data_IF_340246388803
#
_entry.id   IF_340246388803
#
_cell.length_a   1.000
_cell.length_b   1.000
_cell.length_c   1.000
_cell.angle_alpha   90.00
_cell.angle_beta   90.00
_cell.angle_gamma   90.00
#
_symmetry.space_group_name_H-M   'P 1'
#
loop_
_entity.id
_entity.type
_entity.pdbx_description
1 polymer ?
#
# COMPACT_ATOMS: atom_id res chain seq x y z
N UNK A 1 10.14 -22.92 -4.31
CA UNK A 1 10.13 -24.77 -4.12
C UNK A 1 10.43 -25.23 -2.87
N UNK A 2 9.43 -26.05 -2.64
CA UNK A 2 9.79 -26.65 -1.08
C UNK A 2 9.13 -28.03 -1.30
N UNK A 3 9.98 -29.02 -0.32
CA UNK A 3 9.01 -30.24 -0.29
C UNK A 3 8.93 -30.53 0.96
N UNK A 4 7.47 -30.96 1.78
CA UNK A 4 6.93 -31.13 2.72
C UNK A 4 6.57 -32.36 2.75
N UNK A 5 7.21 -33.46 3.07
CA UNK A 5 7.34 -34.90 3.01
C UNK A 5 6.80 -35.40 1.67
N UNK A 6 5.71 -35.75 1.20
CA UNK A 6 5.92 -36.42 -0.53
C UNK A 6 5.12 -35.05 -1.46
N UNK A 7 4.30 -34.03 -0.80
CA UNK A 7 4.21 -32.87 -0.88
C UNK A 7 4.94 -31.80 -1.54
N UNK A 8 4.70 -31.39 -2.93
CA UNK A 8 5.95 -30.04 -3.63
C UNK A 8 5.37 -28.42 -3.35
N UNK A 9 5.48 -27.73 -2.96
CA UNK A 9 5.28 -26.66 -3.06
C UNK A 9 5.65 -25.79 -3.77
N UNK A 10 5.12 -24.98 -4.73
CA UNK A 10 5.24 -23.68 -5.99
C UNK A 10 5.12 -22.76 -5.57
N UNK A 11 5.84 -21.71 -5.22
CA UNK A 11 4.66 -20.27 -5.08
C UNK A 11 5.60 -19.55 -6.54
N UNK A 12 4.55 -19.15 -7.61
CA UNK A 12 5.51 -18.33 -8.50
C UNK A 12 5.38 -16.65 -8.25
N UNK A 13 6.14 -15.93 -8.94
CA UNK A 13 6.04 -14.54 -8.51
C UNK A 13 4.88 -13.36 -8.64
N UNK A 14 4.83 -12.61 -7.55
CA UNK A 14 3.56 -11.91 -8.25
C UNK A 14 3.43 -11.38 -9.15
N UNK A 15 1.97 -10.54 -9.24
CA UNK A 15 2.14 -9.88 -10.82
C UNK A 15 1.99 -10.70 -11.30
N UNK A 16 1.82 -12.47 -12.25
CA UNK A 16 1.49 -12.88 -12.76
C UNK A 16 3.04 -12.49 -13.86
N UNK A 17 4.32 -12.35 -13.15
CA UNK A 17 5.55 -12.75 -14.09
C UNK A 17 6.29 -13.82 -14.14
N UNK A 18 5.70 -14.59 -13.65
CA UNK A 18 6.31 -16.33 -13.95
C UNK A 18 4.81 -16.89 -13.59
N UNK A 19 4.75 -18.19 -14.02
CA UNK A 19 4.22 -18.97 -14.01
C UNK A 19 4.70 -20.79 -13.67
N UNK A 20 3.93 -21.40 -12.98
CA UNK A 20 4.46 -22.37 -13.06
C UNK A 20 3.60 -23.77 -14.05
N UNK A 21 4.17 -24.51 -14.94
CA UNK A 21 3.55 -25.52 -14.96
C UNK A 21 4.23 -26.61 -14.63
N UNK A 22 3.15 -27.66 -14.29
CA UNK A 22 3.38 -28.90 -13.66
C UNK A 22 2.66 -29.97 -14.51
N UNK A 23 3.75 -31.09 -14.97
CA UNK A 23 3.72 -32.27 -15.95
C UNK A 23 3.24 -33.30 -14.77
N UNK A 24 2.60 -34.02 -14.89
CA UNK A 24 2.18 -34.88 -13.92
C UNK A 24 1.61 -36.09 -14.44
N UNK A 25 2.65 -37.35 -14.17
CA UNK A 25 2.54 -38.68 -14.79
C UNK A 25 2.02 -39.55 -13.94
N UNK A 26 0.64 -40.11 -13.85
CA UNK A 26 0.20 -41.56 -12.87
C UNK A 26 0.42 -42.88 -13.97
N UNK A 27 1.13 -44.04 -13.55
CA UNK A 27 1.28 -44.86 -13.69
C UNK A 27 -0.06 -46.38 -13.15
N UNK A 28 -0.58 -46.28 -14.16
CA UNK A 28 -2.10 -47.13 -13.52
C UNK A 28 -1.52 -48.24 -12.63
N UNK A 29 -0.34 -49.02 -13.50
CA UNK A 29 -0.45 -50.43 -13.16
C UNK A 29 1.06 -50.47 -11.53
N UNK A 30 1.57 -49.81 -11.68
CA UNK A 30 2.17 -49.16 -10.30
C UNK A 30 1.52 -48.21 -9.27
N UNK A 31 0.84 -47.36 -9.49
CA UNK A 31 0.36 -46.37 -9.16
C UNK A 31 0.99 -45.53 -8.38
N UNK A 32 2.53 -45.58 -9.05
CA UNK A 32 3.48 -44.35 -9.26
C UNK A 32 3.22 -43.34 -9.35
N UNK A 33 3.10 -41.70 -9.16
CA UNK A 33 3.46 -40.34 -9.33
C UNK A 33 4.76 -40.02 -9.66
N UNK A 34 5.08 -39.34 -11.06
CA UNK A 34 6.02 -38.38 -11.28
C UNK A 34 5.50 -37.46 -11.25
N UNK A 35 6.03 -35.93 -10.78
CA UNK A 35 5.81 -34.61 -11.02
C UNK A 35 6.99 -33.78 -11.43
N UNK A 36 6.86 -33.50 -12.94
CA UNK A 36 8.19 -32.52 -13.42
C UNK A 36 7.29 -31.01 -12.86
N UNK A 37 7.91 -30.20 -13.17
CA UNK A 37 7.61 -28.56 -12.79
C UNK A 37 9.09 -27.68 -13.15
N UNK A 38 8.07 -26.80 -14.57
CA UNK A 38 8.84 -25.80 -15.28
C UNK A 38 8.29 -24.30 -14.62
N UNK A 39 9.53 -23.48 -14.56
CA UNK A 39 8.93 -22.56 -14.15
C UNK A 39 9.50 -21.20 -15.35
N UNK A 40 8.28 -20.74 -15.93
CA UNK A 40 8.09 -20.03 -17.19
C UNK A 40 7.84 -18.80 -16.80
N UNK A 41 8.36 -17.84 -17.45
CA UNK A 41 8.71 -16.52 -17.16
C UNK A 41 7.98 -15.69 -18.54
N UNK A 42 6.40 -14.77 -17.98
CA UNK A 42 5.34 -14.58 -18.64
C UNK A 42 6.29 -12.92 -19.33
N UNK A 43 6.21 -13.01 -20.58
CA UNK A 43 6.85 -12.01 -20.84
C UNK A 43 6.16 -11.57 -22.91
N UNK A 44 6.84 -9.80 -23.11
CA UNK A 44 6.15 -10.28 -24.40
C UNK A 44 6.64 -11.11 -25.49
N UNK A 45 7.22 -12.39 -25.61
CA UNK A 45 6.99 -13.52 -26.37
C UNK A 45 6.09 -14.17 -26.37
N UNK A 46 5.58 -13.90 -25.09
CA UNK A 46 4.42 -14.94 -25.01
C UNK A 46 3.22 -14.24 -26.07
N UNK A 47 1.98 -14.51 -26.91
CA UNK A 47 0.77 -13.89 -28.12
C UNK A 47 -0.18 -13.70 -26.82
N UNK A 48 -1.00 -13.21 -26.78
CA UNK A 48 -2.06 -13.15 -26.38
C UNK A 48 -3.00 -14.00 -27.08
N UNK A 49 -3.66 -14.95 -25.81
CA UNK A 49 -4.81 -15.77 -26.49
C UNK A 49 -5.86 -14.65 -27.04
N UNK A 50 -6.76 -14.60 -27.97
CA UNK A 50 -7.91 -13.50 -28.94
C UNK A 50 -9.17 -13.69 -27.69
N UNK A 51 -9.44 -15.16 -27.55
CA UNK A 51 -10.62 -14.78 -26.44
C UNK A 51 -10.74 -14.17 -25.12
N UNK A 52 -9.20 -14.97 -24.53
CA UNK A 52 -8.94 -14.30 -23.00
C UNK A 52 -8.49 -12.55 -23.64
N UNK A 53 -7.99 -11.88 -24.10
CA UNK A 53 -8.04 -11.14 -24.54
C UNK A 53 -9.22 -10.10 -24.72
N UNK A 54 -10.16 -10.54 -25.25
CA UNK A 54 -11.74 -9.80 -25.48
C UNK A 54 -12.09 -9.26 -23.94
N UNK A 55 -12.04 -10.66 -23.35
CA UNK A 55 -12.76 -10.61 -21.88
C UNK A 55 -11.98 -9.28 -20.98
N UNK A 56 -10.24 -9.81 -21.42
CA UNK A 56 -9.49 -8.66 -20.65
C UNK A 56 -9.87 -7.05 -20.92
N UNK A 57 -9.76 -6.87 -22.22
CA UNK A 57 -10.21 -5.64 -22.67
C UNK A 57 -11.57 -4.78 -22.44
N UNK A 58 -12.73 -5.59 -22.44
CA UNK A 58 -13.65 -5.20 -21.77
C UNK A 58 -13.67 -4.93 -19.99
N UNK A 59 -12.92 -5.54 -19.35
CA UNK A 59 -12.96 -4.94 -17.81
C UNK A 59 -11.69 -4.26 -17.95
N UNK A 60 -10.91 -4.02 -18.39
CA UNK A 60 -9.85 -2.82 -18.90
C UNK A 60 -10.79 -1.41 -19.07
N UNK A 61 -11.60 -1.37 -19.95
CA UNK A 61 -12.83 -0.36 -20.39
C UNK A 61 -13.65 -0.24 -19.03
N UNK A 62 -13.97 -0.82 -18.03
CA UNK A 62 -14.84 -0.77 -16.87
C UNK A 62 -13.92 -0.01 -15.98
N UNK A 63 -11.98 -0.57 -16.05
CA UNK A 63 -11.98 0.20 -14.62
C UNK A 63 -11.64 1.49 -15.32
N UNK A 64 -10.88 1.87 -16.18
CA UNK A 64 -10.94 3.02 -16.77
C UNK A 64 -11.96 4.13 -16.90
N UNK A 65 -13.13 3.64 -17.11
CA UNK A 65 -14.37 4.32 -16.65
C UNK A 65 -14.39 4.83 -15.40
N UNK A 66 -13.85 3.89 -14.48
CA UNK A 66 -13.83 4.37 -12.88
C UNK A 66 -13.09 5.53 -12.43
N UNK A 67 -11.55 4.83 -12.85
CA UNK A 67 -10.69 6.01 -12.55
C UNK A 67 -10.87 7.27 -13.06
N UNK A 68 -11.16 7.38 -14.23
CA UNK A 68 -11.50 8.72 -15.13
C UNK A 68 -12.55 9.69 -13.93
N UNK A 69 -13.46 9.03 -13.18
CA UNK A 69 -14.13 9.46 -12.17
C UNK A 69 -13.36 10.35 -11.22
N UNK A 70 -12.25 10.21 -11.10
CA UNK A 70 -11.35 10.60 -10.04
C UNK A 70 -10.27 11.49 -10.67
N UNK A 71 -9.79 10.67 -12.02
CA UNK A 71 -8.58 11.89 -12.44
C UNK A 71 -8.67 11.63 -14.29
N UNK A 72 -8.48 12.46 -14.52
CA UNK A 72 -9.11 13.06 -15.83
C UNK A 72 -8.33 12.50 -17.03
N UNK A 73 -6.88 11.86 -16.69
CA UNK A 73 -6.24 11.30 -17.77
C UNK A 73 -5.61 10.34 -17.37
N UNK A 74 -5.69 8.98 -16.81
CA UNK A 74 -5.59 8.10 -16.06
C UNK A 74 -3.71 7.73 -16.85
N UNK A 75 -3.70 7.80 -17.59
CA UNK A 75 -2.53 7.46 -18.35
C UNK A 75 -1.13 8.40 -18.87
N UNK A 76 -1.69 9.39 -18.21
CA UNK A 76 -0.74 10.61 -18.14
C UNK A 76 0.24 9.98 -16.80
N UNK A 77 1.65 10.37 -17.60
CA UNK A 77 2.63 10.53 -16.47
C UNK A 77 2.97 11.78 -15.66
N UNK A 78 2.79 10.83 -14.51
CA UNK A 78 2.76 11.92 -13.17
C UNK A 78 4.15 11.94 -12.93
N UNK A 79 5.13 11.64 -12.62
CA UNK A 79 6.30 11.27 -12.17
C UNK A 79 7.07 10.25 -12.69
N UNK A 80 8.53 10.44 -13.10
CA UNK A 80 9.45 9.95 -12.73
C UNK A 80 10.68 9.61 -12.33
N UNK A 81 10.78 8.43 -12.20
CA UNK A 81 11.77 7.95 -10.72
C UNK A 81 13.12 6.66 -11.50
N UNK A 82 14.39 7.13 -11.20
CA UNK A 82 15.28 6.19 -11.43
C UNK A 82 15.53 5.47 -10.29
N UNK A 83 15.29 5.94 -8.97
CA UNK A 83 15.35 4.74 -7.57
C UNK A 83 13.72 4.29 -7.71
N UNK A 84 13.62 3.20 -7.43
CA UNK A 84 12.64 2.01 -7.27
C UNK A 84 12.02 2.33 -6.10
N UNK A 85 10.74 2.80 -6.03
CA UNK A 85 9.72 2.66 -4.65
C UNK A 85 9.43 1.58 -4.37
N UNK A 86 9.75 0.88 -3.49
CA UNK A 86 9.54 0.03 -2.73
C UNK A 86 8.61 -0.07 -2.02
N UNK A 87 7.55 -1.08 -2.81
CA UNK A 87 6.01 -1.56 -2.31
C UNK A 87 5.80 -2.76 -1.94
N UNK A 88 7.16 -3.95 -2.15
CA UNK A 88 7.08 -4.97 -2.05
C UNK A 88 6.60 -5.59 -0.75
N UNK A 89 5.50 -6.54 -0.39
CA UNK A 89 5.11 -7.23 0.51
C UNK A 89 5.77 -7.17 1.88
N UNK A 90 6.80 -7.99 1.72
CA UNK A 90 7.57 -7.78 3.14
C UNK A 90 7.97 -6.54 3.74
N UNK A 91 9.06 -5.91 2.76
CA UNK A 91 9.48 -4.47 2.84
C UNK A 91 8.53 -3.69 3.81
N UNK A 92 7.03 -3.40 3.64
CA UNK A 92 5.85 -2.15 3.57
C UNK A 92 5.54 -2.67 4.49
N UNK A 93 5.82 -4.09 5.20
CA UNK A 93 4.75 -4.25 6.64
C UNK A 93 6.18 -4.57 6.92
N UNK A 94 7.44 -4.38 7.37
CA UNK A 94 8.60 -4.36 8.30
C UNK A 94 9.06 -3.35 8.66
N UNK A 95 9.11 -2.53 7.46
CA UNK A 95 9.96 -1.02 7.88
C UNK A 95 9.90 -0.26 6.69
N UNK A 96 10.39 1.39 7.40
CA UNK A 96 10.05 2.13 6.65
C UNK A 96 10.73 1.90 5.13
N UNK A 97 9.79 2.27 3.55
CA UNK A 97 9.96 2.28 2.40
C UNK A 97 10.08 3.62 1.68
N UNK A 98 10.81 4.13 0.91
CA UNK A 98 10.74 5.37 0.59
C UNK A 98 8.92 5.24 -0.43
N UNK A 99 8.46 4.50 -1.02
CA UNK A 99 7.12 3.94 -1.30
C UNK A 99 6.29 4.70 -0.15
N UNK A 100 6.29 3.73 1.20
CA UNK A 100 5.56 4.25 2.19
C UNK A 100 5.40 5.54 2.47
N UNK A 101 6.80 5.94 2.75
CA UNK A 101 6.83 7.64 3.11
C UNK A 101 6.76 8.46 2.24
N UNK A 102 6.19 8.48 1.33
CA UNK A 102 6.20 8.81 -0.38
C UNK A 102 4.55 9.23 -0.30
N UNK A 103 3.70 8.00 0.23
CA UNK A 103 2.45 8.08 0.67
C UNK A 103 1.79 8.68 1.63
N UNK A 104 2.33 8.19 2.86
CA UNK A 104 2.42 9.30 4.06
C UNK A 104 2.85 10.62 3.79
N UNK A 105 3.69 10.78 3.53
CA UNK A 105 3.93 12.27 2.71
C UNK A 105 2.74 13.25 1.89
N UNK A 106 2.10 12.30 1.01
CA UNK A 106 1.04 12.81 -0.11
C UNK A 106 -0.56 12.95 0.82
N UNK A 107 -0.60 12.23 2.02
CA UNK A 107 -1.53 12.79 2.74
C UNK A 107 -1.06 13.93 3.51
N UNK A 108 -0.17 14.10 4.25
CA UNK A 108 0.15 15.49 4.53
C UNK A 108 -0.13 16.96 3.59
N UNK A 109 0.52 16.69 2.30
CA UNK A 109 -0.01 17.33 1.04
C UNK A 109 -0.82 17.66 0.92
N UNK A 110 -2.07 16.51 1.28
CA UNK A 110 -3.85 17.11 0.96
C UNK A 110 -4.32 18.00 1.52
N UNK A 111 -3.22 18.42 2.69
CA UNK A 111 -3.89 19.39 3.70
C UNK A 111 -2.76 20.76 3.80
N UNK A 112 -2.54 20.79 2.60
CA UNK A 112 -1.19 21.79 2.54
C UNK A 112 -0.12 21.72 3.51
N UNK A 113 0.38 20.30 3.98
CA UNK A 113 1.48 20.16 4.83
C UNK A 113 1.03 20.70 6.17
N UNK A 114 -0.41 21.36 6.73
CA UNK A 114 -0.71 22.24 7.89
C UNK A 114 -1.05 20.92 8.95
N UNK A 115 -0.39 19.99 8.65
CA UNK A 115 -0.14 18.99 9.71
C UNK A 115 0.93 18.62 10.38
N UNK A 116 1.42 17.97 11.56
CA UNK A 116 2.66 17.38 12.26
C UNK A 116 2.99 16.78 11.47
N UNK A 117 2.33 15.32 11.41
CA UNK A 117 2.92 13.81 10.23
C UNK A 117 1.94 13.47 9.59
N UNK A 118 1.85 12.32 9.41
CA UNK A 118 1.19 11.41 8.72
C UNK A 118 1.80 9.89 8.66
N UNK A 119 0.50 9.13 9.23
CA UNK A 119 0.64 7.68 9.46
C UNK A 119 -0.35 6.94 8.33
N UNK A 120 0.00 5.75 7.87
CA UNK A 120 -0.55 4.69 7.47
C UNK A 120 -0.47 3.68 6.64
N UNK A 121 -0.83 2.29 7.28
CA UNK A 121 -0.95 1.45 7.50
C UNK A 121 -0.18 0.52 6.35
N UNK A 122 1.03 -0.51 6.44
CA UNK A 122 1.14 -1.31 5.33
C UNK A 122 0.28 -2.27 4.76
N UNK A 123 -0.38 -2.71 4.82
CA UNK A 123 -1.53 -2.94 4.47
C UNK A 123 -2.65 -2.73 3.56
N UNK A 124 -2.29 -1.38 3.87
CA UNK A 124 -3.06 -0.55 2.54
C UNK A 124 -2.08 -0.68 1.02
N UNK A 125 -0.97 -0.77 0.80
CA UNK A 125 -0.49 -0.44 0.14
C UNK A 125 -0.34 -2.12 -0.41
N UNK A 126 -0.60 -2.30 -2.16
CA UNK A 126 -0.58 -3.54 -2.53
C UNK A 126 0.27 -4.15 -3.60
N UNK A 127 0.84 -3.34 -4.42
CA UNK A 127 1.54 -3.54 -5.34
C UNK A 127 2.23 -4.58 -5.80
N UNK A 128 3.06 -5.23 -4.15
CA UNK A 128 3.83 -6.39 -4.23
C UNK A 128 4.93 -6.35 -4.69
N UNK A 129 5.50 -5.16 -5.29
CA UNK A 129 6.67 -4.52 -6.77
C UNK A 129 7.33 -3.36 -6.12
N UNK A 130 8.12 -2.95 -7.21
CA UNK A 130 8.66 -1.56 -7.30
C UNK A 130 8.25 -0.78 -8.07
N UNK A 131 8.06 0.39 -8.26
CA UNK A 131 8.03 1.41 -9.23
C UNK A 131 8.97 1.91 -9.60
N UNK A 132 9.24 1.90 -10.82
CA UNK A 132 10.24 2.83 -11.32
C UNK A 132 10.08 3.33 -12.73
N UNK A 133 11.12 3.77 -13.41
CA UNK A 133 10.75 4.70 -14.90
C UNK A 133 9.61 5.81 -14.49
N UNK A 134 8.99 5.33 -15.51
CA UNK A 134 7.60 6.47 -15.57
C UNK A 134 6.31 5.74 -14.35
N UNK A 135 5.92 6.63 -14.04
CA UNK A 135 4.50 6.54 -13.23
C UNK A 135 3.56 7.23 -13.83
N UNK A 136 2.02 6.55 -14.01
CA UNK A 136 0.84 7.78 -14.29
C UNK A 136 -0.24 7.19 -13.06
N UNK A 137 -1.02 7.42 -13.24
CA UNK A 137 -2.26 7.65 -12.46
C UNK A 137 -2.56 6.07 -11.98
N UNK A 138 -2.73 5.06 -13.07
CA UNK A 138 -3.22 4.29 -12.57
C UNK A 138 -2.27 3.62 -11.65
N UNK A 139 -1.17 3.46 -11.53
CA UNK A 139 -0.18 2.80 -10.42
C UNK A 139 -0.66 3.09 -9.70
N UNK A 140 -1.27 4.82 -8.86
CA UNK A 140 -1.61 4.97 -7.94
C UNK A 140 -3.01 3.94 -7.24
N UNK A 141 -3.72 3.76 -8.25
CA UNK A 141 -4.45 2.78 -8.42
C UNK A 141 -3.90 1.30 -7.68
N UNK A 142 -2.72 0.73 -8.44
CA UNK A 142 -2.96 -0.71 -8.39
C UNK A 142 -1.77 -0.74 -7.00
N UNK A 143 -1.20 0.56 -7.00
CA UNK A 143 -0.99 0.58 -4.67
C UNK A 143 -1.52 0.98 -3.99
N UNK A 144 -2.72 1.50 -3.99
CA UNK A 144 -3.32 1.92 -2.95
C UNK A 144 -5.19 1.58 -3.27
N UNK A 145 -5.65 -0.19 -3.95
CA UNK A 145 -6.59 -0.36 -4.38
C UNK A 145 -7.86 -0.38 -3.82
N UNK A 146 -7.69 -0.22 -2.57
CA UNK A 146 -8.91 0.30 -1.44
C UNK A 146 -9.34 1.87 -1.36
N UNK A 147 -8.49 2.72 -1.73
CA UNK A 147 -8.58 3.97 -1.61
C UNK A 147 -9.20 4.79 -0.58
N UNK A 148 -9.92 5.07 0.02
CA UNK A 148 -10.49 5.94 1.01
C UNK A 148 -9.91 7.23 1.33
N UNK A 149 -10.78 7.78 2.67
CA UNK A 149 -10.42 9.14 2.73
C UNK A 149 -9.45 9.64 3.57
N UNK A 150 -8.26 10.27 3.71
CA UNK A 150 -7.47 10.76 4.29
C UNK A 150 -8.44 11.83 5.76
N UNK A 151 -8.30 11.35 6.87
CA UNK A 151 -9.11 12.19 7.89
C UNK A 151 -7.47 13.62 8.47
N UNK A 152 -8.24 14.32 9.22
CA UNK A 152 -7.16 15.02 10.17
C UNK A 152 -7.70 14.97 11.27
N UNK A 153 -6.93 14.24 12.26
CA UNK A 153 -6.92 13.92 13.67
C UNK A 153 -6.50 14.81 14.33
N UNK A 154 -6.98 14.94 15.50
CA UNK A 154 -6.55 15.91 16.77
C UNK A 154 -6.66 15.02 17.40
N UNK A 155 -4.99 14.72 18.02
CA UNK A 155 -4.76 13.46 19.19
C UNK A 155 -4.40 14.08 20.33
N UNK A 156 -3.53 13.39 21.66
CA UNK A 156 -2.90 13.69 22.67
C UNK A 156 -1.72 13.19 22.33
N UNK A 157 -0.43 13.81 22.28
CA UNK A 157 0.84 12.94 22.07
C UNK A 157 1.11 11.25 22.89
N UNK A 158 0.35 11.34 23.71
CA UNK A 158 0.07 9.83 24.86
C UNK A 158 -0.32 8.52 23.90
N UNK A 159 -1.84 9.21 23.28
CA UNK A 159 -2.23 8.43 22.50
C UNK A 159 -1.13 7.55 20.52
N UNK A 160 -0.56 9.29 20.37
CA UNK A 160 0.34 9.16 19.13
C UNK A 160 1.53 7.75 19.61
N UNK A 161 1.95 8.51 20.52
CA UNK A 161 3.67 7.36 20.51
C UNK A 161 3.05 5.91 20.94
N UNK A 162 1.43 5.52 21.51
CA UNK A 162 0.54 4.36 21.69
C UNK A 162 0.82 3.95 20.36
N UNK A 163 0.21 4.45 19.49
CA UNK A 163 -0.36 4.46 17.84
C UNK A 163 0.77 3.70 16.99
N UNK A 164 2.08 4.36 17.50
CA UNK A 164 3.67 4.69 16.84
C UNK A 164 4.00 3.53 17.45
N UNK A 165 4.00 2.79 18.74
CA UNK A 165 4.83 1.63 19.46
C UNK A 165 4.02 0.84 18.88
N UNK A 166 2.37 0.32 18.64
CA UNK A 166 1.64 -0.67 18.30
C UNK A 166 1.87 -0.99 16.95
N UNK A 167 1.90 -0.13 16.16
CA UNK A 167 2.31 0.10 14.76
C UNK A 167 4.07 -0.51 14.23
N UNK A 168 4.79 0.23 15.01
CA UNK A 168 5.84 -0.18 14.92
C UNK A 168 6.58 -1.89 15.73
N UNK A 169 5.55 -2.59 16.66
CA UNK A 169 5.55 -3.91 17.18
C UNK A 169 4.69 -4.82 16.18
N UNK A 170 3.75 -4.92 15.28
CA UNK A 170 3.22 -5.43 14.14
C UNK A 170 4.34 -5.62 12.97
N UNK A 171 5.44 -5.63 13.81
CA UNK A 171 6.03 -5.40 12.12
C UNK A 171 6.02 -7.42 11.59
N UNK A 172 6.16 -7.35 9.86
CA UNK A 172 5.03 -8.21 9.36
C UNK A 172 4.30 -8.62 8.98
N UNK A 173 3.42 -7.63 9.76
CA UNK A 173 2.24 -7.35 9.74
C UNK A 173 1.53 -6.26 8.91
N UNK A 174 -0.15 -6.50 8.26
CA UNK A 174 -0.68 -5.14 7.85
C UNK A 174 -0.69 -4.03 8.63
N UNK A 175 -0.40 -4.17 10.13
CA UNK A 175 -0.59 -2.75 11.25
C UNK A 175 0.61 -2.46 11.04
N UNK A 176 1.70 -2.58 10.77
CA UNK A 176 3.14 -2.07 10.29
C UNK A 176 2.49 -0.44 9.93
N UNK A 177 3.20 0.37 10.31
CA UNK A 177 2.83 1.47 10.11
C UNK A 177 3.84 2.35 9.47
N UNK A 178 3.54 2.84 7.50
CA UNK A 178 4.46 3.67 7.46
C UNK A 178 4.29 5.24 7.83
N UNK A 179 5.29 6.15 7.49
CA UNK A 179 5.02 7.42 7.85
C UNK A 179 5.58 8.77 7.59
N UNK A 180 5.38 9.57 7.91
CA UNK A 180 6.04 10.81 7.40
C UNK A 180 5.97 12.24 8.48
N UNK A 181 7.43 12.55 8.55
CA UNK A 181 7.54 13.28 9.48
C UNK A 181 7.80 13.27 10.94
N UNK A 182 7.89 11.45 10.66
CA UNK A 182 7.96 11.44 12.41
C UNK A 182 9.77 10.30 12.28
N UNK A 183 10.35 10.68 12.82
CA UNK A 183 11.54 9.38 13.32
C UNK A 183 11.37 8.75 14.34
N UNK A 184 12.18 7.56 14.32
CA UNK A 184 12.23 6.85 15.82
C UNK A 184 13.95 6.93 15.64
N UNK A 185 14.12 6.81 17.14
CA UNK A 185 15.64 7.16 17.87
C UNK A 185 15.55 6.01 18.74
N UNK A 186 16.14 4.90 18.72
CA UNK A 186 16.23 3.71 19.46
C UNK A 186 14.92 3.00 19.79
N UNK A 187 13.87 4.47 20.53
CA UNK A 187 12.53 3.82 21.53
C UNK A 187 11.59 4.80 20.45
N UNK A 188 11.94 5.52 20.90
CA UNK A 188 11.36 7.02 21.38
C UNK A 188 11.23 7.73 19.64
N UNK A 189 9.65 8.20 19.54
CA UNK A 189 9.26 8.97 18.08
C UNK A 189 9.71 10.35 18.51
N UNK A 190 9.77 11.10 17.11
CA UNK A 190 9.90 12.33 16.80
C UNK A 190 9.41 13.48 15.99
N UNK A 191 8.84 14.29 16.20
CA UNK A 191 8.41 14.85 15.18
C UNK A 191 9.22 16.58 15.37
N UNK A 192 9.56 17.09 13.81
CA UNK A 192 10.41 17.79 13.62
C UNK A 192 11.68 18.54 14.95
N UNK A 193 12.62 17.02 14.80
CA UNK A 193 13.66 16.66 15.86
C UNK A 193 13.36 17.08 17.33
N UNK A 194 12.08 16.83 17.34
CA UNK A 194 11.31 16.68 19.15
C UNK A 194 10.85 15.63 19.39
N UNK A 195 10.87 14.89 20.28
CA UNK A 195 9.95 14.24 21.21
C UNK A 195 8.98 14.17 21.35
N UNK A 196 8.24 13.27 21.02
CA UNK A 196 6.70 13.47 21.07
C UNK A 196 6.23 13.43 22.79
N UNK A 197 5.65 14.72 22.73
CA UNK A 197 5.22 15.34 23.95
C UNK A 197 3.87 15.02 24.29
N UNK A 198 3.27 13.87 25.68
CA UNK A 198 2.46 13.43 25.76
C UNK A 198 1.22 13.89 26.38
N UNK A 199 1.41 15.47 26.52
CA UNK A 199 0.77 16.28 27.14
C UNK A 199 -0.13 17.05 25.85
N UNK A 200 1.12 17.26 24.94
CA UNK A 200 0.19 18.28 23.73
C UNK A 200 -0.40 17.74 22.80
N UNK A 201 -1.01 18.48 21.94
CA UNK A 201 -2.03 17.72 21.04
C UNK A 201 -1.29 17.71 19.15
N UNK A 202 -1.28 17.05 18.93
CA UNK A 202 -0.44 17.04 17.75
C UNK A 202 -1.98 16.52 16.45
N UNK A 203 -1.83 17.52 15.24
CA UNK A 203 -3.05 16.87 14.56
C UNK A 203 -2.28 16.16 13.24
N UNK A 204 -2.94 15.06 12.76
CA UNK A 204 -2.17 13.97 11.88
C UNK A 204 -2.63 13.83 11.04
N UNK A 205 -2.54 13.31 9.66
CA UNK A 205 -3.14 12.57 8.50
C UNK A 205 -3.25 11.10 9.04
N UNK A 206 -4.61 10.61 8.32
CA UNK A 206 -4.43 9.31 9.18
C UNK A 206 -5.86 8.48 8.19
N UNK A 207 -5.26 7.36 7.84
CA UNK A 207 -6.63 6.61 6.94
C UNK A 207 -7.78 6.43 7.40
N UNK A 208 -8.78 6.50 7.04
CA UNK A 208 -10.28 6.23 7.52
C UNK A 208 -10.45 4.76 7.82
N UNK A 209 -9.85 3.84 7.38
CA UNK A 209 -9.30 2.48 7.88
C UNK A 209 -9.05 2.80 9.36
N UNK A 210 -7.84 3.16 9.54
CA UNK A 210 -7.41 3.47 10.82
C UNK A 210 -7.77 3.87 12.08
N UNK A 211 -8.54 4.51 11.41
CA UNK A 211 -9.32 5.12 12.88
C UNK A 211 -10.95 4.32 12.73
N UNK A 212 -10.96 3.37 11.90
CA UNK A 212 -12.19 2.45 12.83
C UNK A 212 -11.53 1.24 13.69
N UNK A 213 -10.50 0.91 14.26
CA UNK A 213 -10.10 0.31 14.78
C UNK A 213 -9.69 -1.27 13.99
N UNK A 214 -9.69 -1.20 13.15
CA UNK A 214 -9.46 -2.47 12.58
C UNK A 214 -8.03 -3.23 12.82
N UNK A 215 -6.90 -2.75 11.95
CA UNK A 215 -5.75 -2.79 12.46
C UNK A 215 -5.34 -2.44 13.99
N UNK A 216 -5.57 -1.31 14.63
CA UNK A 216 -5.23 -0.69 15.89
C UNK A 216 -6.50 -0.83 16.85
N UNK A 217 -6.87 -1.29 17.52
CA UNK A 217 -8.49 -1.62 17.91
C UNK A 217 -8.48 -0.62 19.23
N UNK A 218 -8.15 0.14 19.64
CA UNK A 218 -7.98 1.49 20.55
C UNK A 218 -8.13 2.31 19.55
N UNK A 219 -7.75 2.78 18.75
CA UNK A 219 -7.85 3.74 17.56
C UNK A 219 -9.00 3.73 16.89
N UNK A 220 -9.79 5.06 17.80
CA UNK A 220 -11.33 4.90 17.62
C UNK A 220 -11.60 6.43 17.35
N UNK A 221 -12.47 7.29 16.83
CA UNK A 221 -13.15 8.59 16.82
C UNK A 221 -13.38 8.76 18.66
N UNK A 222 -13.75 7.94 19.03
CA UNK A 222 -14.62 7.67 20.19
C UNK A 222 -13.29 7.74 21.49
N UNK A 223 -12.10 7.59 21.44
CA UNK A 223 -10.70 7.54 21.81
C UNK A 223 -10.77 8.69 22.78
N UNK A 224 -10.88 8.66 24.73
CA UNK A 224 -10.39 9.80 25.16
C UNK A 224 -9.43 10.98 25.12
N UNK A 225 -8.33 10.42 24.63
CA UNK A 225 -7.31 11.39 23.90
C UNK A 225 -7.33 11.50 22.13
N UNK A 226 -8.61 11.55 21.45
CA UNK A 226 -8.81 11.70 20.26
C UNK A 226 -9.70 13.12 20.55
N UNK A 227 -9.17 14.62 19.69
CA UNK A 227 -9.96 15.78 20.68
C UNK A 227 -10.70 15.92 19.33
N UNK A 228 -10.51 15.48 18.12
CA UNK A 228 -11.42 16.02 16.48
C UNK A 228 -11.04 15.21 15.94
N UNK A 229 -12.08 14.71 14.84
CA UNK A 229 -11.50 14.21 13.58
C UNK A 229 -12.37 14.55 12.55
N UNK A 230 -11.63 15.12 11.48
CA UNK A 230 -11.99 15.47 10.00
C UNK A 230 -11.68 15.08 9.11
N UNK A 231 -13.37 14.73 8.34
CA UNK A 231 -13.52 13.64 7.55
C UNK A 231 -14.29 15.30 6.10
N UNK A 232 -12.96 14.88 5.17
CA UNK A 232 -13.08 15.92 4.29
C UNK A 232 -14.32 15.58 3.16
N UNK A 233 -14.89 15.96 2.51
CA UNK A 233 -15.71 16.70 1.64
C UNK A 233 -15.24 16.08 0.39
N UNK A 234 -16.40 15.21 -0.53
CA UNK A 234 -15.58 14.77 -1.73
C UNK A 234 -15.44 15.65 -3.11
N UNK A 235 -15.43 16.56 -2.67
CA UNK A 235 -14.31 17.76 -3.58
C UNK A 235 -12.89 18.13 -3.25
N UNK A 236 -12.58 17.78 -1.97
CA UNK A 236 -11.24 17.90 -1.40
C UNK A 236 -10.38 16.57 -1.85
N UNK A 237 -9.40 17.35 -1.96
CA UNK A 237 -8.03 16.15 -2.19
C UNK A 237 -7.78 14.68 -1.28
N UNK A 238 -7.90 15.28 -0.35
CA UNK A 238 -8.08 14.52 1.25
C UNK A 238 -9.13 13.22 0.60
N UNK A 239 -10.66 13.61 0.14
CA UNK A 239 -11.44 12.74 -0.20
C UNK A 239 -11.18 11.33 -0.40
N UNK A 240 -9.74 11.09 -1.17
CA UNK A 240 -9.61 10.16 -1.52
C UNK A 240 -8.09 9.74 -1.73
N UNK A 241 -7.25 9.17 -0.71
CA UNK A 241 -5.94 9.08 -0.81
C UNK A 241 -4.91 8.60 -2.11
N UNK A 242 -5.63 7.91 -3.05
CA UNK A 242 -4.87 8.02 -4.63
C UNK A 242 -4.84 9.45 -5.05
N UNK A 243 -5.82 10.36 -5.08
CA UNK A 243 -6.29 11.41 -5.46
C UNK A 243 -4.87 12.38 -4.69
N UNK A 244 -4.52 12.27 -4.04
CA UNK A 244 -4.43 13.24 -2.94
C UNK A 244 -2.24 12.40 -3.80
N UNK A 245 -2.15 11.11 -3.60
CA UNK A 245 -1.05 10.61 -3.73
C UNK A 245 -0.58 11.16 -5.41
N UNK A 246 -1.87 11.25 -6.35
CA UNK A 246 -1.47 11.59 -7.91
C UNK A 246 -1.07 12.77 -7.66
N UNK A 247 -1.47 13.94 -7.20
CA UNK A 247 -1.35 15.59 -7.11
C UNK A 247 -0.22 16.05 -6.20
N UNK A 248 0.50 15.13 -5.75
CA UNK A 248 1.89 15.06 -4.64
C UNK A 248 2.87 14.70 -5.59
N UNK A 249 2.24 13.18 -6.28
CA UNK A 249 3.70 13.25 -7.37
C UNK A 249 3.70 14.30 -8.28
N UNK A 250 2.81 14.73 -8.77
CA UNK A 250 2.50 15.94 -10.27
C UNK A 250 3.50 17.03 -9.54
N UNK A 251 3.64 17.12 -8.25
CA UNK A 251 4.03 18.71 -7.17
C UNK A 251 5.80 18.24 -7.21
N UNK A 252 6.28 17.07 -7.96
CA UNK A 252 7.64 16.98 -7.31
C UNK A 252 8.22 16.71 -8.96
#
# INVERSE_FOLDING_TARGET
>A
NEMIGNVKITKADANAKTAYIHSINFNKKTKEISISSLLKTIDTSIVDDKKVKLVVDKWMEVMNSQISKIVENPYEIIYHTNIPLDGRDIPIRSKQTNLGQLIAASMSYSYNNEIDCAIVNGGSIRIDDQLVGDINSVDAFRVLPFGGAVLKVKMKGSLLNKVLEYGNNAAGSGAYLQRSSIEMNDTLFSINNSTINPSKIYTIAISDYLMKGFDIPFLTPNHPDVISVYTPNLSETSSDIRKGMILYLKSL
#
